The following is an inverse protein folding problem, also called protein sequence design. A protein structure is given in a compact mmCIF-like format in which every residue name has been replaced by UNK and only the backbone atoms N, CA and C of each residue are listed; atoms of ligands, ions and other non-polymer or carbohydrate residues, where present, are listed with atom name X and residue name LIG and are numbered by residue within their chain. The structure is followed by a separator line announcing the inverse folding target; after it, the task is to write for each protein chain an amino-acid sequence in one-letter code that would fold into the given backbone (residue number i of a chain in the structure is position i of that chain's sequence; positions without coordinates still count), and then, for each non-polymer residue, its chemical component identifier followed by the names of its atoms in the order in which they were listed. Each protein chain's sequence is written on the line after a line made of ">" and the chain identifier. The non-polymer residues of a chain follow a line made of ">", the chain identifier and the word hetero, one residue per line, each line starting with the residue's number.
data_IF_390326877587
#
_entry.id   IF_390326877587
#
_cell.length_a   1.000
_cell.length_b   1.000
_cell.length_c   1.000
_cell.angle_alpha   90.00
_cell.angle_beta   90.00
_cell.angle_gamma   90.00
#
_symmetry.space_group_name_H-M   'P 1'
#
loop_
_entity.id
_entity.type
_entity.pdbx_description
1 polymer ?
#
# COMPACT_ATOMS: atom_id res chain seq x y z
N UNK A 1 52.30 -32.93 -25.77
CA UNK A 1 52.11 -31.76 -25.43
C UNK A 1 51.82 -30.79 -25.90
N UNK A 2 50.76 -29.93 -26.17
CA UNK A 2 50.64 -28.15 -26.83
C UNK A 2 49.99 -27.96 -26.47
N UNK A 3 50.05 -26.78 -25.42
CA UNK A 3 48.89 -25.72 -24.83
C UNK A 3 47.91 -25.15 -26.15
N UNK A 4 46.69 -25.41 -25.26
CA UNK A 4 45.53 -24.69 -26.67
C UNK A 4 45.15 -23.72 -25.05
N UNK A 5 45.46 -22.38 -25.48
CA UNK A 5 44.63 -21.26 -25.03
C UNK A 5 43.02 -21.56 -25.56
N UNK A 6 42.50 -21.55 -24.54
CA UNK A 6 41.14 -20.94 -25.20
C UNK A 6 40.44 -19.50 -23.93
N UNK A 7 40.62 -18.94 -24.48
CA UNK A 7 39.71 -17.32 -24.25
C UNK A 7 38.61 -17.30 -24.30
N UNK A 8 38.00 -17.00 -23.38
CA UNK A 8 36.18 -17.14 -23.48
C UNK A 8 35.87 -15.41 -22.21
N UNK A 9 35.83 -14.84 -23.74
CA UNK A 9 35.64 -13.54 -23.66
C UNK A 9 34.18 -13.41 -22.47
N UNK A 10 34.47 -12.55 -21.83
CA UNK A 10 33.31 -12.44 -20.41
C UNK A 10 31.91 -11.44 -21.32
N UNK A 11 31.23 -11.73 -22.22
CA UNK A 11 30.22 -10.63 -22.41
C UNK A 11 29.48 -10.49 -20.92
N UNK A 12 30.05 -9.47 -20.62
CA UNK A 12 28.89 -8.93 -19.75
C UNK A 12 27.59 -8.58 -20.27
N UNK A 13 26.71 -9.94 -20.03
CA UNK A 13 25.06 -9.35 -19.73
C UNK A 13 25.35 -8.67 -18.16
N UNK A 14 24.40 -7.28 -18.71
CA UNK A 14 24.06 -6.09 -17.79
C UNK A 14 22.95 -6.81 -17.13
N UNK A 15 23.06 -7.38 -15.84
CA UNK A 15 22.11 -7.81 -15.19
C UNK A 15 20.83 -7.29 -15.04
N UNK A 16 19.93 -7.37 -16.20
CA UNK A 16 18.55 -7.01 -16.31
C UNK A 16 17.80 -7.34 -14.91
N UNK A 17 17.17 -6.03 -14.96
CA UNK A 17 15.77 -6.10 -13.27
C UNK A 17 14.73 -5.88 -13.67
N UNK A 18 13.78 -6.39 -12.98
CA UNK A 18 12.24 -6.56 -13.30
C UNK A 18 11.48 -5.94 -12.63
N UNK A 19 10.78 -4.34 -13.15
CA UNK A 19 9.93 -3.44 -11.97
C UNK A 19 8.35 -3.55 -12.61
N UNK A 20 7.99 -3.46 -11.84
CA UNK A 20 5.84 -3.62 -11.91
C UNK A 20 6.02 -1.96 -11.87
N UNK A 21 5.43 -1.51 -12.67
CA UNK A 21 4.85 0.12 -12.90
C UNK A 21 3.03 -0.02 -12.94
N UNK A 22 2.74 1.17 -12.46
CA UNK A 22 1.42 1.39 -12.50
C UNK A 22 1.10 2.69 -12.82
N UNK A 23 0.24 2.92 -13.98
CA UNK A 23 0.32 3.84 -14.74
C UNK A 23 -1.55 4.14 -15.28
N UNK A 24 -1.76 5.24 -15.02
CA UNK A 24 -3.37 6.12 -14.06
C UNK A 24 -3.74 7.64 -15.02
N UNK A 25 -4.68 7.37 -15.52
CA UNK A 25 -5.18 9.13 -16.52
C UNK A 25 -6.35 8.63 -16.64
N UNK A 26 -6.84 10.06 -15.94
CA UNK A 26 -8.68 10.71 -16.10
C UNK A 26 -8.65 11.94 -16.87
N UNK A 27 -7.32 12.75 -17.32
CA UNK A 27 -7.91 14.03 -18.36
C UNK A 27 -7.62 14.13 -19.78
N UNK A 28 -8.31 14.58 -20.45
CA UNK A 28 -8.64 14.41 -22.17
C UNK A 28 -9.06 12.85 -22.29
N UNK A 29 -7.79 12.35 -22.91
CA UNK A 29 -8.10 10.92 -23.25
C UNK A 29 -7.19 10.03 -22.85
N UNK A 30 -7.86 9.38 -21.97
CA UNK A 30 -6.49 8.66 -20.70
C UNK A 30 -6.05 7.11 -21.72
N UNK A 31 -7.13 6.43 -22.28
CA UNK A 31 -6.78 5.18 -23.17
C UNK A 31 -5.55 5.66 -24.19
N UNK A 32 -5.10 7.13 -24.62
CA UNK A 32 -3.95 7.79 -25.65
C UNK A 32 -2.79 7.99 -25.06
N UNK A 33 -3.10 8.36 -23.42
CA UNK A 33 -2.67 9.06 -22.51
C UNK A 33 -1.64 7.68 -22.03
N UNK A 34 -1.81 7.15 -21.37
CA UNK A 34 -1.61 5.95 -21.08
C UNK A 34 -0.57 4.90 -22.16
N UNK A 35 -0.65 4.75 -23.38
CA UNK A 35 -0.37 4.21 -24.91
C UNK A 35 0.99 5.05 -25.32
N UNK A 36 0.72 6.23 -24.99
CA UNK A 36 2.15 7.19 -25.57
C UNK A 36 2.98 7.46 -24.19
N UNK A 37 2.44 7.00 -22.73
CA UNK A 37 3.62 6.83 -21.74
C UNK A 37 4.34 5.40 -22.00
N UNK A 38 3.36 4.10 -22.02
CA UNK A 38 4.28 2.84 -22.23
C UNK A 38 5.09 3.12 -23.63
N UNK A 39 4.90 3.50 -24.49
CA UNK A 39 5.67 4.22 -26.08
C UNK A 39 6.68 4.63 -25.65
N UNK A 40 6.77 5.93 -24.74
CA UNK A 40 7.99 6.58 -24.56
C UNK A 40 9.32 5.54 -23.40
N UNK A 41 7.93 4.88 -22.30
CA UNK A 41 8.90 4.03 -21.69
C UNK A 41 9.73 2.73 -21.89
N UNK A 42 9.03 2.15 -23.38
CA UNK A 42 9.36 1.21 -24.06
C UNK A 42 10.74 1.52 -24.96
N UNK A 43 10.85 2.64 -25.35
CA UNK A 43 11.66 3.72 -25.84
C UNK A 43 12.88 3.85 -25.05
N UNK A 44 13.09 4.35 -23.67
CA UNK A 44 14.19 4.18 -23.04
C UNK A 44 14.89 3.05 -23.31
N UNK A 45 16.36 4.29 -23.29
CA UNK A 45 17.85 3.15 -23.54
C UNK A 45 17.93 2.98 -22.31
N UNK A 46 18.13 1.32 -21.77
CA UNK A 46 18.01 0.44 -21.12
C UNK A 46 16.42 -0.58 -20.64
N UNK A 47 15.55 -0.28 -21.06
CA UNK A 47 14.52 -0.98 -21.09
C UNK A 47 14.54 -1.85 -22.18
N UNK A 48 14.78 -3.30 -21.85
CA UNK A 48 14.88 -4.29 -22.67
C UNK A 48 13.47 -5.03 -23.18
N UNK A 49 12.85 -5.22 -22.38
CA UNK A 49 11.48 -5.86 -22.44
C UNK A 49 9.81 -5.33 -21.72
N UNK A 50 9.13 -4.89 -22.66
CA UNK A 50 7.93 -4.43 -21.29
C UNK A 50 6.41 -5.10 -21.95
N UNK A 51 5.92 -5.59 -21.26
CA UNK A 51 4.56 -6.32 -21.02
C UNK A 51 3.63 -5.63 -20.41
N UNK A 52 2.38 -5.42 -21.12
CA UNK A 52 1.35 -4.09 -20.49
C UNK A 52 -0.07 -5.00 -19.83
N UNK A 53 -0.55 -4.94 -19.16
CA UNK A 53 -2.26 -5.45 -18.44
C UNK A 53 -3.33 -4.58 -19.48
N UNK A 54 -4.48 -5.43 -19.19
CA UNK A 54 -6.04 -4.47 -19.75
C UNK A 54 -5.94 -3.03 -19.09
N UNK A 55 -6.57 -2.59 -20.09
CA UNK A 55 -6.73 -1.22 -19.32
C UNK A 55 -7.99 -1.50 -18.36
N UNK A 56 -8.55 -0.75 -17.48
CA UNK A 56 -9.38 -0.61 -16.18
C UNK A 56 -10.00 0.36 -15.75
N UNK A 57 -11.39 1.01 -15.75
CA UNK A 57 -11.83 1.65 -15.27
C UNK A 57 -11.85 1.65 -13.91
N UNK A 58 -11.59 2.85 -13.11
CA UNK A 58 -12.23 2.73 -11.44
C UNK A 58 -12.18 4.28 -11.47
N UNK A 59 -13.24 4.31 -10.29
CA UNK A 59 -13.50 5.45 -9.63
C UNK A 59 -12.03 6.28 -9.08
N UNK A 60 -11.96 7.50 -9.06
CA UNK A 60 -10.90 8.45 -7.75
C UNK A 60 -11.15 8.10 -6.44
N UNK A 61 -10.10 7.81 -6.02
CA UNK A 61 -9.40 7.25 -4.45
C UNK A 61 -8.79 8.61 -4.14
N UNK A 62 -10.00 8.94 -3.21
CA UNK A 62 -9.75 10.46 -2.43
C UNK A 62 -9.80 11.43 -3.63
N UNK A 63 -9.72 12.79 -3.11
CA UNK A 63 -9.61 14.27 -3.90
C UNK A 63 -11.13 14.64 -4.45
N UNK A 64 -11.19 16.16 -4.62
CA UNK A 64 -12.29 16.48 -4.80
C UNK A 64 -13.80 16.13 -5.37
N UNK A 65 -15.03 15.78 -5.43
CA UNK A 65 -16.15 15.27 -5.17
C UNK A 65 -16.57 15.74 -6.82
N UNK A 66 -16.26 15.35 -7.66
CA UNK A 66 -16.04 15.40 -9.09
C UNK A 66 -15.17 15.17 -10.27
N UNK A 67 -14.38 14.17 -9.89
CA UNK A 67 -13.49 14.23 -10.45
C UNK A 67 -14.00 12.96 -12.09
N UNK A 68 -13.29 12.99 -13.04
CA UNK A 68 -13.94 11.87 -14.18
C UNK A 68 -13.43 10.91 -13.87
N UNK A 69 -13.56 9.54 -14.22
CA UNK A 69 -13.02 8.10 -13.89
C UNK A 69 -11.84 8.08 -14.88
N UNK A 70 -10.83 7.49 -13.54
CA UNK A 70 -9.64 6.71 -14.12
C UNK A 70 -9.46 5.77 -15.05
N UNK A 71 -8.55 6.05 -16.11
CA UNK A 71 -8.23 4.25 -16.52
C UNK A 71 -6.83 4.16 -16.17
N UNK A 72 -6.88 2.66 -16.11
CA UNK A 72 -5.52 2.34 -14.72
C UNK A 72 -5.29 0.82 -15.85
N UNK A 73 -3.66 1.18 -15.54
CA UNK A 73 -3.10 -0.17 -16.29
C UNK A 73 -1.82 -0.28 -15.91
N UNK A 74 -0.91 -1.83 -15.61
CA UNK A 74 0.19 -1.85 -15.16
C UNK A 74 1.39 -2.23 -16.22
N UNK A 75 2.37 -1.85 -16.03
CA UNK A 75 3.62 -2.37 -16.79
C UNK A 75 4.25 -2.84 -16.56
N UNK A 76 5.00 -4.85 -16.49
CA UNK A 76 6.46 -5.41 -16.15
C UNK A 76 7.25 -4.68 -17.36
N UNK A 77 7.62 -4.19 -16.55
CA UNK A 77 9.63 -3.86 -17.60
C UNK A 77 10.84 -4.44 -16.99
N UNK A 78 11.70 -5.17 -18.25
CA UNK A 78 12.53 -5.62 -17.36
C UNK A 78 13.90 -4.78 -17.79
N UNK A 79 14.89 -4.02 -17.49
CA UNK A 79 15.50 -2.98 -17.52
C UNK A 79 16.28 -2.89 -16.85
N UNK A 80 18.13 -2.79 -17.44
CA UNK A 80 19.38 -2.04 -16.91
C UNK A 80 19.67 -0.65 -16.43
N UNK A 81 18.28 0.13 -16.28
CA UNK A 81 18.42 0.84 -14.96
C UNK A 81 18.27 0.77 -13.67
N UNK A 82 18.84 1.79 -12.86
CA UNK A 82 18.70 1.57 -11.56
C UNK A 82 17.32 2.10 -11.38
N UNK A 83 16.64 2.15 -9.57
CA UNK A 83 15.59 2.45 -9.76
C UNK A 83 15.40 4.21 -9.88
N UNK A 84 16.47 5.12 -9.15
CA UNK A 84 16.53 6.11 -9.38
C UNK A 84 16.54 6.77 -10.83
N UNK A 85 17.85 6.12 -11.88
CA UNK A 85 17.58 6.43 -13.07
C UNK A 85 16.17 6.42 -14.11
N UNK A 86 15.42 5.19 -13.50
CA UNK A 86 13.76 4.78 -14.07
C UNK A 86 13.10 5.74 -13.58
N UNK A 87 12.88 6.00 -12.10
CA UNK A 87 11.86 7.41 -11.61
C UNK A 87 12.30 8.60 -12.33
N UNK A 88 13.35 9.07 -12.67
CA UNK A 88 14.16 10.64 -13.56
C UNK A 88 13.70 10.20 -14.61
N UNK A 89 13.76 9.04 -15.72
CA UNK A 89 12.97 9.00 -16.79
C UNK A 89 11.43 8.97 -16.95
N UNK A 90 11.09 8.09 -15.67
CA UNK A 90 9.72 8.57 -15.78
C UNK A 90 8.80 9.76 -15.63
N UNK A 91 9.72 10.42 -14.56
CA UNK A 91 8.87 11.99 -14.25
C UNK A 91 9.62 12.85 -15.27
N UNK A 92 10.25 12.65 -16.32
CA UNK A 92 10.87 13.78 -17.62
C UNK A 92 9.41 12.93 -18.65
N UNK A 93 8.80 11.72 -18.52
CA UNK A 93 7.89 11.44 -19.67
C UNK A 93 6.74 11.88 -19.20
N UNK A 94 6.34 12.14 -17.70
CA UNK A 94 5.31 12.51 -17.27
C UNK A 94 4.68 14.32 -17.54
N UNK A 95 6.19 14.92 -17.52
CA UNK A 95 6.38 16.16 -17.79
C UNK A 95 6.36 16.17 -19.24
N UNK A 96 6.63 15.65 -20.29
CA UNK A 96 6.42 15.58 -21.98
C UNK A 96 5.07 15.45 -21.99
N UNK A 97 4.59 14.81 -21.67
CA UNK A 97 2.96 14.31 -21.22
C UNK A 97 2.44 15.80 -20.83
N UNK A 98 2.79 16.08 -20.11
CA UNK A 98 1.97 17.50 -19.85
C UNK A 98 1.19 17.40 -18.73
N UNK A 99 1.98 16.95 -18.07
CA UNK A 99 1.52 16.57 -15.55
C UNK A 99 2.52 17.71 -15.46
N UNK A 100 1.35 18.64 -14.89
CA UNK A 100 1.71 19.40 -14.13
C UNK A 100 1.00 19.48 -12.45
N UNK A 101 2.21 19.74 -11.93
CA UNK A 101 1.95 19.21 -10.04
C UNK A 101 1.15 19.95 -9.11
N UNK A 102 -0.18 20.59 -8.86
CA UNK A 102 -0.80 21.78 -8.99
C UNK A 102 -1.13 21.35 -7.73
N UNK A 103 -1.94 20.21 -6.99
CA UNK A 103 -2.48 19.51 -6.14
C UNK A 103 -2.02 18.16 -5.76
N UNK A 104 -2.03 17.92 -4.88
CA UNK A 104 -2.62 16.80 -3.86
C UNK A 104 -3.51 15.46 -4.46
N UNK A 105 -3.32 14.35 -5.12
CA UNK A 105 -4.95 13.79 -5.35
C UNK A 105 -5.91 14.80 -6.60
N UNK A 106 -5.01 15.92 -7.50
CA UNK A 106 -5.60 16.54 -8.32
C UNK A 106 -6.21 15.76 -9.55
N UNK A 107 -6.27 16.03 -10.69
CA UNK A 107 -6.99 15.34 -12.02
C UNK A 107 -5.30 15.20 -12.94
N UNK A 108 -4.95 14.50 -13.51
CA UNK A 108 -3.83 14.06 -14.51
C UNK A 108 -4.00 13.84 -15.50
N UNK A 109 -3.16 14.18 -16.46
CA UNK A 109 -3.17 13.95 -17.78
C UNK A 109 -2.21 12.45 -18.12
N UNK A 110 -1.49 12.23 -16.97
CA UNK A 110 -0.72 10.72 -16.92
C UNK A 110 -0.10 10.62 -15.32
N UNK A 111 0.05 9.29 -15.04
CA UNK A 111 0.60 9.41 -13.47
C UNK A 111 1.45 8.23 -13.89
N UNK A 112 2.39 7.51 -13.24
CA UNK A 112 2.90 6.64 -13.08
C UNK A 112 3.99 6.34 -12.29
N UNK A 113 3.92 5.21 -11.62
CA UNK A 113 4.18 4.93 -10.27
C UNK A 113 5.13 3.53 -10.37
N UNK A 114 6.11 3.56 -9.45
CA UNK A 114 7.21 2.32 -9.28
C UNK A 114 6.25 1.61 -8.25
N UNK A 115 6.01 -0.01 -8.43
CA UNK A 115 5.11 -0.49 -7.61
C UNK A 115 6.11 -1.44 -7.15
N UNK A 116 7.51 -2.00 -7.62
CA UNK A 116 8.23 -2.96 -7.04
C UNK A 116 9.97 -3.00 -7.87
N UNK A 117 11.10 -3.34 -7.51
CA UNK A 117 12.06 -3.68 -7.78
C UNK A 117 12.91 -4.85 -7.66
N UNK A 118 12.86 -5.78 -8.76
CA UNK A 118 12.69 -7.50 -8.00
C UNK A 118 12.49 -7.56 -7.22
N UNK A 119 13.33 -7.84 -5.99
CA UNK A 119 12.89 -8.30 -4.38
C UNK A 119 13.46 -6.94 -3.40
N UNK A 120 14.00 -6.07 -4.01
CA UNK A 120 14.48 -4.70 -3.19
C UNK A 120 13.48 -4.09 -2.85
N UNK A 121 13.71 -4.20 -1.34
CA UNK A 121 12.83 -3.55 -0.17
C UNK A 121 13.96 -1.95 -0.41
N UNK A 122 13.39 -1.00 -0.21
CA UNK A 122 14.46 0.44 0.27
C UNK A 122 13.04 1.34 0.68
N UNK A 123 13.55 2.34 1.51
CA UNK A 123 12.97 3.29 1.84
C UNK A 123 13.82 4.41 1.80
N UNK A 124 13.79 5.52 0.85
CA UNK A 124 14.13 6.68 1.00
C UNK A 124 13.34 7.76 0.66
N UNK A 125 13.47 9.37 1.17
CA UNK A 125 12.90 10.47 0.59
C UNK A 125 12.51 10.73 -0.62
N UNK A 126 12.96 9.85 -1.78
CA UNK A 126 12.74 9.80 -3.09
C UNK A 126 12.01 8.94 -3.74
N UNK A 127 12.30 7.81 -2.86
CA UNK A 127 11.49 6.52 -3.77
C UNK A 127 11.69 5.61 -2.36
N UNK A 128 10.06 5.11 -2.26
CA UNK A 128 10.08 3.75 -1.47
C UNK A 128 9.54 2.70 -2.21
N UNK A 129 10.17 1.49 -2.38
CA UNK A 129 9.68 0.31 -2.74
C UNK A 129 9.48 -1.03 -1.91
N UNK A 130 8.70 -1.97 -2.12
CA UNK A 130 7.52 -1.59 -3.28
C UNK A 130 6.78 -0.49 -2.66
N UNK A 131 5.92 -0.24 -3.97
CA UNK A 131 5.48 0.80 -3.22
C UNK A 131 4.30 1.01 -1.61
N UNK A 132 4.26 1.80 -1.16
CA UNK A 132 3.67 1.23 0.08
C UNK A 132 2.32 1.20 0.22
N UNK A 133 1.32 1.87 -0.53
CA UNK A 133 0.01 1.63 -1.33
C UNK A 133 -0.48 0.70 -2.01
N UNK A 134 0.55 -0.16 -2.83
CA UNK A 134 0.21 -1.08 -4.01
C UNK A 134 -0.83 -1.96 -3.33
N UNK A 135 -0.41 -2.19 -1.83
CA UNK A 135 -1.57 -3.76 -1.53
C UNK A 135 -2.52 -3.44 -1.45
N UNK A 136 -3.03 -2.37 -1.44
CA UNK A 136 -4.03 -1.52 -0.53
C UNK A 136 -5.11 -1.08 -1.81
N UNK A 137 -5.03 -0.86 -3.04
CA UNK A 137 -5.66 -0.08 -3.83
C UNK A 137 -6.08 -1.78 -5.28
N UNK A 138 -7.42 -1.84 -5.22
CA UNK A 138 -7.56 -2.55 -6.19
C UNK A 138 -7.16 -2.20 -7.73
N UNK A 139 -7.40 -0.71 -7.97
CA UNK A 139 -7.10 -0.46 -9.60
C UNK A 139 -5.47 -0.60 -9.78
N UNK A 140 -4.86 -0.57 -9.06
CA UNK A 140 -3.22 -1.08 -9.24
C UNK A 140 -3.47 -2.98 -9.06
N UNK A 141 -3.68 -3.52 -8.29
CA UNK A 141 -3.49 -4.91 -8.22
C UNK A 141 -4.16 -5.61 -9.30
N UNK A 142 -5.57 -5.00 -9.77
CA UNK A 142 -6.41 -5.87 -10.55
C UNK A 142 -5.30 -5.67 -12.18
N UNK A 143 -4.91 -4.89 -12.22
CA UNK A 143 -3.74 -4.64 -13.22
C UNK A 143 -2.37 -5.59 -13.31
N UNK A 144 -1.97 -5.69 -12.40
CA UNK A 144 -0.67 -6.57 -11.70
C UNK A 144 -1.28 -8.25 -11.63
N UNK A 145 -1.87 -8.07 -11.56
CA UNK A 145 -2.99 -9.70 -11.48
C UNK A 145 -3.24 -10.51 -13.18
N UNK A 146 -3.74 -9.35 -14.09
CA UNK A 146 -3.38 -9.72 -15.25
C UNK A 146 -1.53 -9.90 -16.33
N UNK A 147 -0.65 -9.37 -15.10
CA UNK A 147 0.16 -9.73 -15.83
C UNK A 147 1.63 -10.67 -14.69
N UNK A 148 1.01 -10.84 -13.59
CA UNK A 148 2.34 -11.71 -12.62
C UNK A 148 1.05 -12.13 -11.48
N UNK A 149 -0.32 -12.73 -12.10
CA UNK A 149 -0.81 -12.97 -10.48
C UNK A 149 0.05 -13.41 -9.60
N UNK A 150 0.68 -14.42 -9.52
CA UNK A 150 1.24 -15.51 -8.50
C UNK A 150 2.51 -15.01 -7.87
N UNK A 151 3.35 -13.59 -8.56
CA UNK A 151 4.62 -12.99 -8.55
C UNK A 151 4.46 -12.00 -6.87
N UNK A 152 5.37 -12.64 -5.98
CA UNK A 152 4.90 -12.54 -4.83
C UNK A 152 5.59 -10.90 -4.37
N UNK A 153 4.80 -10.17 -3.44
CA UNK A 153 5.30 -8.44 -2.98
C UNK A 153 6.56 -8.81 -1.77
N UNK A 154 7.41 -8.11 -2.58
CA UNK A 154 9.01 -7.87 -1.77
C UNK A 154 9.03 -7.90 0.00
N UNK A 155 7.73 -7.13 0.17
CA UNK A 155 7.96 -7.39 2.01
C UNK A 155 6.94 -7.99 2.64
N UNK A 156 5.66 -8.30 2.12
CA UNK A 156 4.56 -9.36 2.34
C UNK A 156 4.80 -10.13 2.51
N UNK A 157 5.21 -11.15 0.80
CA UNK A 157 5.83 -12.64 0.52
C UNK A 157 4.13 -13.06 0.14
N UNK A 158 3.25 -12.35 0.26
CA UNK A 158 1.75 -12.40 -0.79
C UNK A 158 2.01 -12.43 -2.04
N UNK A 159 1.32 -13.65 -2.43
CA UNK A 159 1.23 -13.60 -4.40
C UNK A 159 -0.02 -12.19 -4.65
N UNK A 160 0.18 -11.62 -5.63
CA UNK A 160 -0.65 -9.82 -5.90
C UNK A 160 -1.89 -10.74 -5.51
N UNK A 161 -2.32 -11.88 -6.11
CA UNK A 161 -3.67 -13.00 -6.30
C UNK A 161 -4.10 -12.47 -5.11
N UNK A 162 -3.59 -13.04 -3.88
CA UNK A 162 -3.79 -13.15 -2.22
C UNK A 162 -3.74 -11.86 -2.04
N UNK A 163 -3.21 -10.68 -2.23
CA UNK A 163 -3.70 -9.32 -2.04
C UNK A 163 -5.00 -8.81 -2.75
N UNK A 164 -5.20 -9.03 -4.08
CA UNK A 164 -6.56 -8.49 -4.33
C UNK A 164 -7.70 -9.11 -3.88
N UNK A 165 -7.87 -10.93 -3.43
CA UNK A 165 -8.34 -11.58 -2.83
C UNK A 165 -8.74 -11.24 -1.57
N UNK A 166 -8.15 -10.42 0.04
CA UNK A 166 -7.83 -10.25 0.99
C UNK A 166 -8.68 -8.63 0.21
N UNK A 167 -8.70 -7.75 -0.29
CA UNK A 167 -9.09 -6.60 -0.40
C UNK A 167 -10.34 -7.02 -0.66
N UNK A 168 -11.13 -8.01 -1.10
CA UNK A 168 -12.02 -8.62 -1.08
C UNK A 168 -12.97 -8.93 0.10
N UNK A 169 -12.05 -9.82 0.55
CA UNK A 169 -13.06 -10.59 1.99
C UNK A 169 -12.70 -9.97 3.54
N UNK A 170 -11.32 -9.06 3.41
CA UNK A 170 -10.91 -8.49 4.54
C UNK A 170 -12.11 -7.79 5.15
N UNK A 171 -12.35 -7.53 6.28
CA UNK A 171 -13.70 -6.52 7.17
C UNK A 171 -13.05 -5.13 6.14
N UNK A 172 -13.88 -4.48 6.74
CA UNK A 172 -14.27 -3.11 6.44
C UNK A 172 -13.61 -2.41 7.57
N UNK A 173 -12.49 -2.27 7.97
CA UNK A 173 -11.97 -1.95 9.01
C UNK A 173 -10.40 -1.45 9.12
N UNK A 174 -9.56 -1.08 9.51
CA UNK A 174 -8.36 -0.97 9.98
C UNK A 174 -7.90 -0.93 11.26
N UNK A 175 -7.03 -1.14 11.90
CA UNK A 175 -6.13 -1.26 13.32
C UNK A 175 -5.16 0.03 12.96
N UNK A 176 -4.92 0.38 14.01
CA UNK A 176 -4.03 1.40 14.36
C UNK A 176 -3.21 0.97 15.45
N UNK A 177 -1.83 1.02 15.45
CA UNK A 177 -0.86 0.88 15.98
C UNK A 177 0.22 2.15 16.55
N UNK A 178 0.05 2.35 17.86
CA UNK A 178 0.66 4.02 17.88
C UNK A 178 1.47 3.95 19.89
N UNK A 179 2.17 4.57 19.64
CA UNK A 179 3.46 4.79 20.89
C UNK A 179 3.33 5.71 21.47
N UNK A 180 2.28 6.85 21.29
CA UNK A 180 2.28 8.36 22.30
C UNK A 180 1.33 8.87 21.68
N UNK A 181 0.52 9.36 22.63
CA UNK A 181 -1.15 9.68 23.01
C UNK A 181 -1.69 10.56 22.36
N UNK A 182 -0.89 11.92 22.14
CA UNK A 182 -1.08 13.30 21.79
C UNK A 182 -1.83 13.60 20.23
N UNK A 183 -0.83 13.54 19.23
CA UNK A 183 -1.08 13.90 18.22
C UNK A 183 -2.09 12.60 17.30
N UNK A 184 -2.32 11.46 17.78
CA UNK A 184 -3.20 10.30 17.30
C UNK A 184 -4.36 11.00 17.57
N UNK A 185 -4.74 11.33 19.30
CA UNK A 185 -5.85 11.76 19.26
C UNK A 185 -6.64 12.85 18.22
N UNK A 186 -6.04 13.86 17.91
CA UNK A 186 -6.36 14.80 17.24
C UNK A 186 -6.91 14.20 15.56
N UNK A 187 -5.97 13.44 15.45
CA UNK A 187 -6.75 12.94 13.98
C UNK A 187 -7.80 12.17 14.15
N UNK A 188 -7.78 11.02 15.45
CA UNK A 188 -9.10 10.08 15.38
C UNK A 188 -10.18 11.14 15.95
N UNK A 189 -10.14 12.36 16.26
CA UNK A 189 -11.37 13.09 16.61
C UNK A 189 -11.99 13.84 14.96
N UNK A 190 -11.43 14.20 14.21
CA UNK A 190 -11.11 14.77 12.93
C UNK A 190 -12.15 13.75 11.99
N UNK A 191 -11.29 12.77 12.31
CA UNK A 191 -12.27 11.52 11.26
C UNK A 191 -13.38 10.84 11.88
N UNK A 192 -13.36 10.73 12.89
CA UNK A 192 -15.07 10.49 13.60
C UNK A 192 -15.93 12.21 13.22
N UNK A 193 -15.63 13.10 12.56
CA UNK A 193 -16.89 14.10 12.33
C UNK A 193 -16.88 13.41 11.03
N UNK A 194 -16.74 12.13 10.16
CA UNK A 194 -16.51 12.11 8.81
C UNK A 194 -17.79 10.69 8.81
N UNK A 195 -19.13 11.09 8.22
CA UNK A 195 -20.26 10.12 8.37
C UNK A 195 -19.92 8.90 8.00
N UNK A 196 -18.62 8.62 7.08
CA UNK A 196 -18.76 7.26 6.44
C UNK A 196 -16.96 6.71 7.22
N UNK A 197 -16.97 6.79 8.19
CA UNK A 197 -15.83 6.94 9.36
C UNK A 197 -16.26 6.75 10.99
N UNK A 198 -16.23 5.42 11.03
CA UNK A 198 -16.35 5.02 12.39
C UNK A 198 -15.35 4.62 13.30
N UNK A 199 -14.67 5.85 14.26
CA UNK A 199 -13.57 5.68 15.40
C UNK A 199 -13.72 4.71 16.24
N UNK A 200 -13.15 3.56 16.71
CA UNK A 200 -13.47 2.43 17.57
C UNK A 200 -11.96 2.78 18.60
N UNK A 201 -12.34 3.87 19.30
CA UNK A 201 -11.01 4.29 20.66
C UNK A 201 -11.39 2.99 21.33
N UNK A 202 -9.96 2.14 21.73
CA UNK A 202 -9.66 1.52 23.13
C UNK A 202 -8.82 2.61 23.55
N UNK A 203 -10.02 2.90 24.77
CA UNK A 203 -9.87 3.32 25.78
C UNK A 203 -8.41 3.36 26.26
N UNK A 204 -7.44 3.97 27.41
CA UNK A 204 -6.29 3.65 27.65
C UNK A 204 -6.51 2.02 28.29
N UNK A 205 -5.61 1.10 27.52
CA UNK A 205 -5.64 -0.10 28.25
C UNK A 205 -6.73 -0.52 28.76
N UNK A 206 -7.79 -1.27 27.99
CA UNK A 206 -8.77 -2.19 28.89
C UNK A 206 -8.56 -2.43 30.78
N UNK A 207 -9.03 -1.89 31.46
CA UNK A 207 -7.92 -2.17 32.77
C UNK A 207 -8.41 -3.88 32.94
N UNK A 208 -9.54 -4.21 32.48
CA UNK A 208 -10.06 -5.50 32.93
C UNK A 208 -10.67 -6.48 31.39
N UNK A 209 -10.79 -7.48 32.01
CA UNK A 209 -11.14 -8.68 31.14
C UNK A 209 -12.44 -8.16 30.42
N UNK A 210 -13.58 -7.90 31.18
CA UNK A 210 -14.57 -7.38 31.09
C UNK A 210 -14.71 -6.24 30.14
N UNK A 211 -14.16 -5.38 30.63
CA UNK A 211 -13.85 -4.03 29.10
C UNK A 211 -13.41 -4.50 28.27
N UNK A 212 -12.56 -5.08 27.99
CA UNK A 212 -12.32 -6.00 26.77
C UNK A 212 -13.59 -6.60 26.00
N UNK A 213 -13.91 -7.52 26.59
CA UNK A 213 -15.33 -8.21 25.82
C UNK A 213 -16.62 -6.91 25.79
N UNK A 214 -16.65 -5.79 26.25
CA UNK A 214 -17.40 -4.82 26.01
C UNK A 214 -16.76 -4.23 24.46
N UNK A 215 -15.48 -3.80 24.51
CA UNK A 215 -15.17 -3.63 23.27
C UNK A 215 -15.33 -4.21 21.86
N UNK A 216 -14.42 -5.78 22.48
CA UNK A 216 -14.76 -6.58 20.92
C UNK A 216 -16.68 -6.48 21.16
N UNK A 217 -17.47 -7.04 21.51
CA UNK A 217 -18.82 -7.10 21.55
C UNK A 217 -19.28 -5.78 20.81
N UNK A 218 -18.91 -4.56 20.76
CA UNK A 218 -18.59 -3.24 20.25
C UNK A 218 -18.61 -3.38 18.43
N UNK A 219 -17.23 -3.94 18.63
CA UNK A 219 -16.42 -4.07 17.23
C UNK A 219 -17.34 -5.25 16.42
N UNK A 220 -17.32 -6.31 16.87
CA UNK A 220 -18.28 -7.32 16.36
C UNK A 220 -19.89 -6.72 15.86
N UNK A 221 -20.92 -6.25 16.56
CA UNK A 221 -21.72 -5.49 16.34
C UNK A 221 -21.59 -4.73 14.97
N UNK A 222 -20.46 -3.84 15.13
CA UNK A 222 -20.77 -2.62 14.08
C UNK A 222 -20.14 -3.20 12.97
N UNK A 223 -19.49 -4.24 13.20
CA UNK A 223 -18.54 -5.29 11.65
C UNK A 223 -19.51 -5.88 10.70
N UNK A 224 -20.63 -6.55 11.86
CA UNK A 224 -21.87 -7.03 11.57
C UNK A 224 -23.10 -6.12 10.74
N UNK A 225 -23.15 -4.46 11.57
CA UNK A 225 -24.37 -3.92 11.01
C UNK A 225 -24.01 -3.04 9.57
N UNK A 226 -22.72 -2.93 9.59
CA UNK A 226 -22.43 -1.74 8.99
C UNK A 226 -20.56 -2.43 7.81
N UNK A 227 -20.91 -3.40 7.43
CA UNK A 227 -20.06 -4.60 6.52
C UNK A 227 -19.93 -3.64 5.47
N UNK A 228 -20.53 -2.47 4.36
CA UNK A 228 -20.40 -2.21 3.34
C UNK A 228 -19.98 -0.89 3.26
N UNK A 229 -21.20 0.03 4.09
CA UNK A 229 -21.50 1.48 4.23
C UNK A 229 -20.14 2.44 5.05
N UNK A 230 -19.45 1.67 5.99
CA UNK A 230 -19.09 2.46 7.38
C UNK A 230 -17.15 1.72 7.24
N UNK A 231 -16.14 2.65 7.31
CA UNK A 231 -15.34 2.39 7.63
C UNK A 231 -14.86 2.46 8.99
N UNK A 232 -14.55 0.99 9.63
CA UNK A 232 -13.57 1.23 11.34
C UNK A 232 -12.26 1.62 11.61
N UNK A 233 -12.29 2.31 11.98
CA UNK A 233 -10.81 2.95 12.52
C UNK A 233 -10.62 1.83 14.22
N UNK A 234 -9.81 0.74 13.92
CA UNK A 234 -9.90 0.90 15.61
C UNK A 234 -7.99 0.96 16.28
N UNK A 235 -8.07 1.29 17.15
CA UNK A 235 -6.97 1.72 17.77
C UNK A 235 -7.08 0.45 19.18
N UNK A 236 -5.83 -0.53 18.33
CA UNK A 236 -5.74 -2.00 19.19
C UNK A 236 -4.43 -1.25 20.24
N UNK A 237 -4.70 -1.33 21.65
CA UNK A 237 -3.24 -1.67 22.24
C UNK A 237 -2.44 -2.22 22.11
N UNK A 238 -1.25 -2.34 21.53
CA UNK A 238 -0.04 -3.35 20.78
C UNK A 238 -0.02 -4.53 22.06
N UNK A 239 0.12 -5.78 21.68
CA UNK A 239 0.17 -6.79 22.67
C UNK A 239 1.16 -7.18 23.73
N UNK A 240 2.52 -5.59 23.19
CA UNK A 240 3.65 -4.97 24.28
C UNK A 240 3.10 -4.68 25.60
N UNK A 241 1.61 -4.18 25.71
CA UNK A 241 1.55 -3.45 26.54
C UNK A 241 0.73 -4.65 27.48
N UNK A 242 0.46 -5.73 27.19
CA UNK A 242 -0.23 -7.10 27.65
C UNK A 242 0.82 -8.00 28.30
N UNK A 243 1.97 -7.71 28.05
CA UNK A 243 2.62 -9.29 28.22
C UNK A 243 3.12 -9.38 29.85
N UNK A 244 2.61 -8.11 30.87
CA UNK A 244 2.50 -7.97 32.19
C UNK A 244 1.02 -8.67 32.62
N UNK A 245 -0.04 -8.91 31.49
CA UNK A 245 -1.17 -9.36 31.82
C UNK A 245 -1.72 -10.86 30.89
N UNK A 246 -1.30 -11.69 31.50
CA UNK A 246 -1.39 -12.98 30.63
C UNK A 246 -2.86 -13.43 30.49
N UNK A 247 -3.72 -12.84 31.29
CA UNK A 247 -5.22 -13.46 31.22
C UNK A 247 -5.68 -12.19 30.36
N UNK A 248 -5.18 -11.16 29.94
CA UNK A 248 -5.51 -9.97 29.00
C UNK A 248 -5.75 -10.44 27.51
N UNK A 249 -4.05 -11.22 27.62
CA UNK A 249 -3.73 -11.15 26.06
C UNK A 249 -4.10 -13.10 25.30
N UNK A 250 -4.43 -14.07 26.58
CA UNK A 250 -5.58 -14.52 26.19
C UNK A 250 -6.67 -14.48 25.64
N UNK A 251 -7.59 -13.33 26.22
CA UNK A 251 -8.68 -13.02 26.14
C UNK A 251 -9.06 -12.31 24.01
N UNK A 252 -8.00 -11.63 24.34
CA UNK A 252 -7.72 -10.67 23.07
C UNK A 252 -7.37 -11.60 21.58
N UNK A 253 -6.21 -12.85 22.33
CA UNK A 253 -6.38 -13.93 21.27
C UNK A 253 -7.60 -14.28 21.06
N UNK A 254 -8.19 -15.00 21.55
CA UNK A 254 -9.45 -15.46 21.81
C UNK A 254 -10.66 -14.42 20.60
N UNK A 255 -10.82 -12.93 21.29
CA UNK A 255 -11.67 -12.66 20.71
C UNK A 255 -11.09 -11.51 19.14
N UNK A 256 -9.74 -11.56 19.05
CA UNK A 256 -9.05 -11.22 17.43
C UNK A 256 -9.74 -12.66 16.75
N UNK A 257 -9.77 -14.01 17.31
CA UNK A 257 -9.87 -15.11 16.09
C UNK A 257 -11.14 -15.35 16.17
N UNK A 258 -12.25 -14.33 16.49
CA UNK A 258 -13.59 -14.24 15.91
C UNK A 258 -13.91 -13.15 15.43
N UNK A 259 -13.20 -12.45 14.94
CA UNK A 259 -13.04 -10.89 13.68
C UNK A 259 -12.91 -11.68 12.39
N UNK A 260 -13.38 -11.02 11.24
CA UNK A 260 -12.93 -11.45 10.09
C UNK A 260 -11.45 -10.55 10.44
N UNK A 261 -11.07 -10.77 9.54
CA UNK A 261 -8.85 -10.33 9.12
C UNK A 261 -9.01 -8.56 8.64
N UNK A 262 -8.67 -8.37 9.71
CA UNK A 262 -8.30 -6.32 9.16
C UNK A 262 -7.99 -5.93 7.75
N UNK A 263 -8.45 -5.07 7.16
CA UNK A 263 -8.14 -4.61 5.95
C UNK A 263 -6.94 -4.40 5.56
N UNK A 264 -5.77 -3.80 6.72
CA UNK A 264 -4.82 -3.00 7.00
C UNK A 264 -4.59 -2.35 8.53
N UNK A 265 -3.14 -3.01 8.61
CA UNK A 265 -3.11 -2.52 10.14
C UNK A 265 -1.89 -1.22 9.86
N UNK A 266 -2.25 0.02 10.25
CA UNK A 266 -1.80 1.14 10.04
C UNK A 266 -0.51 1.53 11.40
N UNK A 267 0.89 2.00 11.18
CA UNK A 267 1.82 1.96 12.30
C UNK A 267 1.49 3.75 12.14
N UNK A 268 1.27 4.10 13.50
CA UNK A 268 1.24 5.79 13.86
C UNK A 268 2.89 5.75 14.14
N UNK A 269 4.12 6.57 13.55
CA UNK A 269 5.39 6.71 13.88
C UNK A 269 5.82 7.88 13.32
N UNK A 270 6.89 8.66 14.04
CA UNK A 270 7.51 9.67 13.93
C UNK A 270 8.79 9.71 12.91
N UNK A 271 8.82 8.53 12.59
CA UNK A 271 10.05 7.86 12.02
C UNK A 271 9.97 7.59 10.34
N UNK A 272 8.96 7.55 9.77
CA UNK A 272 8.44 6.98 8.52
C UNK A 272 9.70 6.22 7.71
N UNK A 273 11.14 6.31 7.77
CA UNK A 273 12.26 5.98 6.96
C UNK A 273 13.03 5.26 8.04
N UNK A 274 12.59 4.38 9.30
CA UNK A 274 13.37 3.47 9.80
C UNK A 274 14.07 2.33 9.52
N UNK A 275 15.00 2.03 9.12
CA UNK A 275 15.80 0.31 8.40
C UNK A 275 14.74 -0.63 9.61
N UNK A 276 14.81 -0.70 10.51
CA UNK A 276 14.47 -1.59 11.92
C UNK A 276 12.96 -1.99 11.63
N UNK A 277 12.29 -1.41 10.64
CA UNK A 277 10.47 -1.93 10.63
C UNK A 277 10.44 -2.99 10.05
N UNK A 278 11.82 -4.14 9.51
CA UNK A 278 11.42 -5.03 9.01
C UNK A 278 11.51 -6.12 10.03
N UNK A 279 12.78 -5.48 10.84
CA UNK A 279 12.61 -6.30 12.44
C UNK A 279 11.41 -6.26 13.14
N UNK A 280 11.10 -5.17 13.30
CA UNK A 280 9.70 -4.84 13.92
C UNK A 280 8.52 -5.76 13.04
N UNK A 281 8.27 -5.78 12.25
CA UNK A 281 7.25 -6.35 11.85
C UNK A 281 7.28 -7.80 11.45
N UNK A 282 8.38 -8.28 11.69
CA UNK A 282 8.59 -9.98 11.95
C UNK A 282 8.51 -9.95 13.21
N UNK A 283 8.63 -9.02 14.01
CA UNK A 283 8.81 -9.67 15.58
C UNK A 283 6.84 -9.67 15.73
N UNK A 284 6.30 -9.14 15.73
CA UNK A 284 4.98 -8.83 15.73
C UNK A 284 4.29 -9.91 15.36
N UNK A 285 4.64 -10.15 14.14
CA UNK A 285 3.53 -10.98 12.96
C UNK A 285 5.35 -12.21 12.92
N UNK A 286 5.49 -12.92 14.01
CA UNK A 286 6.34 -13.84 13.26
C UNK A 286 6.28 -15.14 12.29
N UNK A 287 4.55 -15.68 13.01
CA UNK A 287 3.97 -17.16 11.96
C UNK A 287 3.58 -16.33 10.92
N UNK A 288 3.68 -15.68 9.80
CA UNK A 288 3.03 -15.59 8.49
C UNK A 288 2.71 -14.07 8.68
N UNK A 289 2.47 -13.21 7.94
CA UNK A 289 1.55 -12.08 7.44
C UNK A 289 0.47 -12.05 7.43
N UNK A 290 -0.35 -11.57 8.73
CA UNK A 290 -1.67 -11.91 8.37
C UNK A 290 -2.39 -10.90 7.62
N UNK A 291 -1.93 -9.44 7.80
CA UNK A 291 -2.69 -8.48 7.02
C UNK A 291 -1.57 -7.82 6.38
N UNK A 292 -2.02 -7.06 5.31
CA UNK A 292 -1.01 -5.82 4.84
C UNK A 292 -1.08 -4.95 5.81
N UNK A 293 0.14 -4.02 5.93
CA UNK A 293 0.27 -2.76 6.19
C UNK A 293 1.05 -1.57 5.78
N UNK A 294 0.63 -0.46 6.65
CA UNK A 294 0.89 0.79 6.33
C UNK A 294 1.55 1.64 7.01
N UNK A 295 3.10 2.18 6.86
CA UNK A 295 3.38 3.48 8.07
C UNK A 295 2.61 4.76 7.63
N UNK A 296 2.57 5.96 8.72
CA UNK A 296 1.94 6.74 8.51
C UNK A 296 3.14 8.05 9.07
N UNK A 297 3.23 9.31 8.95
CA UNK A 297 3.93 9.42 9.63
C UNK A 297 3.12 10.40 10.63
N UNK A 298 3.37 10.62 12.32
CA UNK A 298 2.15 11.28 12.90
C UNK A 298 2.68 12.41 13.23
N UNK A 299 3.74 13.21 12.53
CA UNK A 299 4.15 14.95 12.27
C UNK A 299 3.14 15.44 11.29
N UNK A 300 2.86 14.58 10.04
CA UNK A 300 1.95 15.22 8.71
C UNK A 300 0.66 15.02 9.03
N UNK A 301 0.09 15.89 10.33
CA UNK A 301 -1.58 15.62 10.98
C UNK A 301 -2.53 15.80 9.69
N UNK A 302 -2.22 16.65 8.73
CA UNK A 302 -3.38 16.91 7.53
C UNK A 302 -3.08 15.50 6.24
N UNK A 303 -1.60 15.51 6.37
CA UNK A 303 -1.69 14.48 5.31
C UNK A 303 -1.91 12.89 6.36
N UNK A 304 -2.04 12.92 7.39
CA UNK A 304 -2.26 11.69 8.24
C UNK A 304 -3.90 11.59 8.12
N UNK A 305 -4.31 12.73 8.35
CA UNK A 305 -5.83 12.70 7.95
C UNK A 305 -6.38 12.08 6.64
N UNK A 306 -5.99 12.99 5.78
CA UNK A 306 -6.16 12.62 4.20
C UNK A 306 -5.87 10.98 3.75
N UNK A 307 -5.05 10.42 4.23
CA UNK A 307 -4.45 9.11 4.28
C UNK A 307 -5.68 7.95 4.74
N UNK A 308 -6.00 8.65 6.23
CA UNK A 308 -7.10 7.71 6.92
C UNK A 308 -8.41 8.13 6.08
N UNK A 309 -8.45 8.52 5.44
CA UNK A 309 -9.71 9.08 4.38
C UNK A 309 -9.65 8.13 3.43
N UNK A 310 -8.91 8.43 2.73
CA UNK A 310 -8.02 7.65 1.30
C UNK A 310 -8.35 6.35 1.74
N UNK A 311 -8.18 5.12 2.63
CA UNK A 311 -8.43 4.24 2.97
C UNK A 311 -9.75 3.84 3.68
N UNK A 312 -10.88 4.62 3.85
CA UNK A 312 -11.74 4.92 3.88
C UNK A 312 -13.15 4.74 2.51
N UNK A 313 -12.21 5.08 1.54
CA UNK A 313 -12.93 5.24 0.51
C UNK A 313 -12.31 5.01 -0.85
N UNK A 314 -11.16 3.57 -0.31
CA UNK A 314 -10.66 2.52 -1.12
C UNK A 314 -12.13 1.50 -1.27
N UNK A 315 -13.03 1.60 -1.06
CA UNK A 315 -14.36 0.30 -0.73
C UNK A 315 -14.87 -0.14 -1.93
N UNK A 316 -14.66 1.10 -3.09
CA UNK A 316 -15.39 1.17 -4.45
C UNK A 316 -14.59 0.40 -5.59
#
# INVERSE_FOLDING_TARGET
>A
MREYSSNTAATGMTDSKKSLLSLGSNMGNPKKNIRLAVQKIAGLDGVQALRESRYRKSMPVGGPSAQAEFVNAAIEVSTTLDPQELLSAIVKIEQELGRERKQRWDERIIDIDILTWDKNVQSSPSLTLPHPRMSLRRFVLEPVCDLVPLGRHPETGWTYARHLEHLTYAGNYAVTLHNTNQSAAEAYLRLSQNDNVLVAQSLPLARSVTELGRVFGRLKHWISQYEQDVFLLCDFAPRECLIQHPELAAEVATQESSLPLPRLLVFLTDNIHNEYRHQFITRIMPDEIIAPWLFLDINETDRLHQELEALASCHL
#
